data_IF_223932698705
#
_entry.id   IF_223932698705
#
_cell.length_a   1.000
_cell.length_b   1.000
_cell.length_c   1.000
_cell.angle_alpha   90.00
_cell.angle_beta   90.00
_cell.angle_gamma   90.00
#
_symmetry.space_group_name_H-M   'P 1'
#
loop_
_entity.id
_entity.type
_entity.pdbx_description
1 polymer ?
#
# COMPACT_ATOMS: atom_id res chain seq x y z
N UNK A 1 8.39 -24.50 4.51
CA UNK A 1 9.40 -24.12 5.68
C UNK A 1 8.64 -23.28 6.70
N UNK A 2 8.84 -23.44 8.05
CA UNK A 2 8.20 -22.10 8.45
C UNK A 2 9.32 -20.91 8.64
N UNK A 3 8.45 -19.73 9.31
CA UNK A 3 9.12 -18.38 9.50
C UNK A 3 9.84 -18.71 10.74
N UNK A 4 11.29 -17.77 10.71
CA UNK A 4 12.00 -17.65 11.91
C UNK A 4 11.61 -16.77 13.00
N UNK A 5 11.11 -16.85 14.10
CA UNK A 5 10.79 -15.82 15.02
C UNK A 5 11.07 -16.07 16.56
N UNK A 6 11.53 -15.29 16.92
CA UNK A 6 12.02 -15.09 18.77
C UNK A 6 11.20 -15.88 19.66
N UNK A 7 10.89 -16.83 19.36
CA UNK A 7 9.54 -17.46 20.12
C UNK A 7 9.97 -17.27 22.28
N UNK A 8 10.76 -16.87 22.71
CA UNK A 8 11.25 -17.15 23.87
C UNK A 8 10.82 -15.25 24.18
N UNK A 9 10.84 -14.19 23.12
CA UNK A 9 10.13 -12.85 23.33
C UNK A 9 9.20 -12.70 22.99
N UNK A 10 8.40 -13.83 21.98
CA UNK A 10 6.99 -13.61 22.23
C UNK A 10 6.19 -13.87 23.09
N UNK A 11 6.60 -14.75 23.57
CA UNK A 11 6.14 -15.58 25.15
C UNK A 11 6.21 -14.23 26.20
N UNK A 12 6.78 -13.22 26.44
CA UNK A 12 7.18 -12.30 27.15
C UNK A 12 5.59 -11.03 27.04
N UNK A 13 5.37 -11.24 25.29
CA UNK A 13 4.30 -10.34 25.41
C UNK A 13 2.96 -10.39 25.20
N UNK A 14 2.47 -9.82 25.11
CA UNK A 14 0.58 -9.49 25.42
C UNK A 14 0.16 -9.80 23.71
N UNK A 15 -0.23 -11.31 23.37
CA UNK A 15 -1.08 -11.29 22.16
C UNK A 15 -2.43 -10.56 22.30
N UNK A 16 -2.80 -10.60 21.11
CA UNK A 16 -2.28 -10.34 19.72
C UNK A 16 -1.31 -8.87 19.50
N UNK A 17 -0.45 -9.48 18.74
CA UNK A 17 0.07 -7.84 18.48
C UNK A 17 1.18 -7.88 16.77
N UNK A 18 1.26 -7.30 16.42
CA UNK A 18 2.30 -7.34 14.89
C UNK A 18 3.62 -6.99 15.18
N UNK A 19 4.07 -8.25 14.33
CA UNK A 19 5.79 -8.55 14.22
C UNK A 19 6.19 -7.92 13.28
N UNK A 20 7.02 -6.93 12.94
CA UNK A 20 8.06 -6.51 11.88
C UNK A 20 9.63 -7.03 11.71
N UNK A 21 9.70 -8.05 10.96
CA UNK A 21 11.18 -8.30 10.80
C UNK A 21 11.76 -7.06 9.91
N UNK A 22 12.78 -6.13 10.63
CA UNK A 22 13.30 -4.76 10.07
C UNK A 22 14.45 -5.35 9.15
N UNK A 23 15.00 -6.68 9.03
CA UNK A 23 15.82 -6.85 8.13
C UNK A 23 15.33 -7.11 6.79
N UNK A 24 14.25 -7.93 6.83
CA UNK A 24 12.86 -8.32 5.07
C UNK A 24 12.78 -6.92 4.70
N UNK A 25 12.43 -6.10 5.63
CA UNK A 25 12.28 -4.52 5.16
C UNK A 25 13.19 -3.99 4.91
N UNK A 26 14.52 -4.13 5.26
CA UNK A 26 15.90 -3.29 4.88
C UNK A 26 15.82 -3.95 3.28
N UNK A 27 16.12 -4.89 3.21
CA UNK A 27 16.67 -5.90 2.21
C UNK A 27 15.75 -5.69 1.35
N UNK A 28 14.33 -5.19 1.51
CA UNK A 28 13.22 -4.61 0.43
C UNK A 28 13.52 -3.77 -0.19
N UNK A 29 14.12 -2.35 1.20
CA UNK A 29 14.02 -1.25 0.60
C UNK A 29 15.41 -1.48 -0.39
N UNK A 30 16.56 -1.94 -0.11
CA UNK A 30 18.12 -2.15 -1.12
C UNK A 30 17.35 -2.34 -2.29
N UNK A 31 16.49 -3.18 -2.53
CA UNK A 31 16.40 -4.06 -3.50
C UNK A 31 15.65 -3.17 -4.45
N UNK A 32 14.42 -2.27 -3.87
CA UNK A 32 13.98 -1.01 -4.48
C UNK A 32 14.90 -0.32 -4.91
N UNK A 33 15.66 0.09 -4.35
CA UNK A 33 16.61 1.68 -4.19
C UNK A 33 17.62 0.99 -5.50
N UNK A 34 18.42 -0.12 -5.53
CA UNK A 34 19.44 -0.49 -6.42
C UNK A 34 19.00 -0.78 -7.62
N UNK A 35 17.43 -1.02 -7.86
CA UNK A 35 16.52 -1.68 -8.87
C UNK A 35 16.23 -0.74 -10.04
N UNK A 36 15.55 0.43 -8.87
CA UNK A 36 15.43 1.65 -9.59
C UNK A 36 16.70 2.64 -9.83
N UNK A 37 18.01 3.03 -9.35
CA UNK A 37 19.03 3.50 -9.59
C UNK A 37 19.38 2.67 -11.09
N UNK A 38 18.87 2.11 -11.81
CA UNK A 38 19.45 1.29 -12.80
C UNK A 38 18.98 2.22 -13.74
N UNK A 39 18.01 2.71 -13.72
CA UNK A 39 17.58 4.24 -14.76
C UNK A 39 17.53 5.56 -14.31
N UNK A 40 18.08 5.77 -13.30
CA UNK A 40 18.18 7.13 -13.02
C UNK A 40 17.66 8.41 -12.89
N UNK A 41 16.63 7.88 -13.41
CA UNK A 41 15.13 8.88 -13.51
C UNK A 41 13.81 8.29 -12.68
N UNK A 42 14.17 7.29 -11.89
CA UNK A 42 13.26 6.62 -11.28
C UNK A 42 13.13 7.62 -9.52
N UNK A 43 11.83 7.40 -9.36
CA UNK A 43 11.40 8.34 -7.80
C UNK A 43 10.46 7.48 -7.17
N UNK A 44 10.91 6.72 -6.07
CA UNK A 44 9.73 5.73 -5.40
C UNK A 44 8.89 6.28 -4.41
N UNK A 45 7.75 6.69 -3.92
CA UNK A 45 6.74 7.01 -2.92
C UNK A 45 6.74 5.60 -2.17
N UNK A 46 6.71 5.55 -0.92
CA UNK A 46 5.80 4.80 -0.22
C UNK A 46 4.13 4.97 0.22
N UNK A 47 3.34 4.39 -0.13
CA UNK A 47 1.80 4.17 -0.06
C UNK A 47 1.42 4.38 1.29
N UNK A 48 1.74 5.34 2.86
CA UNK A 48 1.95 5.71 3.81
C UNK A 48 0.49 4.86 4.48
N UNK A 49 -0.79 4.57 3.74
CA UNK A 49 -2.20 3.88 3.90
C UNK A 49 -1.91 2.31 4.21
N UNK A 50 -0.13 1.63 3.56
CA UNK A 50 -0.03 0.25 3.41
C UNK A 50 0.31 0.52 5.27
N UNK A 51 1.08 0.92 5.71
CA UNK A 51 1.21 0.99 6.84
C UNK A 51 2.44 2.47 7.73
N UNK A 52 1.17 2.72 8.65
CA UNK A 52 1.82 4.38 9.42
C UNK A 52 2.64 3.80 10.36
N UNK A 53 2.80 2.40 10.70
CA UNK A 53 3.47 2.76 11.78
C UNK A 53 4.90 3.40 12.21
N UNK A 54 5.24 4.38 13.08
CA UNK A 54 6.20 5.65 13.14
C UNK A 54 7.21 4.51 12.98
N UNK A 55 7.69 3.55 13.38
CA UNK A 55 8.66 2.24 13.70
C UNK A 55 9.29 2.25 12.30
N UNK A 56 8.27 2.17 11.72
CA UNK A 56 8.23 1.69 10.10
C UNK A 56 8.67 2.54 9.08
N UNK A 57 7.75 3.57 9.43
CA UNK A 57 7.93 4.65 8.34
C UNK A 57 9.56 5.37 8.66
N UNK A 58 10.00 4.91 9.92
CA UNK A 58 11.42 5.91 10.28
C UNK A 58 11.94 5.12 9.00
N UNK A 59 12.05 3.42 9.39
CA UNK A 59 13.17 2.66 8.28
C UNK A 59 13.09 3.15 7.00
N UNK A 60 12.04 3.04 6.16
CA UNK A 60 11.46 3.94 5.02
C UNK A 60 12.24 4.91 4.85
N UNK A 61 12.11 6.07 5.13
CA UNK A 61 12.90 7.46 5.19
C UNK A 61 13.78 7.20 5.13
N UNK A 62 14.47 6.63 6.20
CA UNK A 62 16.08 6.51 6.15
C UNK A 62 16.63 6.33 4.72
N UNK A 63 16.04 5.48 4.46
CA UNK A 63 16.78 4.73 3.05
C UNK A 63 16.09 5.30 2.16
N UNK A 64 15.59 6.70 2.03
CA UNK A 64 15.69 7.70 0.61
C UNK A 64 13.61 7.67 0.25
N UNK A 65 13.20 6.88 0.29
CA UNK A 65 11.66 6.96 -0.41
C UNK A 65 11.56 8.01 -0.25
N UNK A 66 10.37 8.38 -1.21
CA UNK A 66 9.03 9.59 -0.73
C UNK A 66 7.89 9.16 -0.14
N UNK A 67 6.98 9.80 -0.11
CA UNK A 67 5.67 9.48 0.60
C UNK A 67 4.63 9.41 -0.70
N UNK A 68 3.57 8.62 -0.59
CA UNK A 68 2.17 8.79 -1.24
C UNK A 68 1.49 9.03 -0.15
N UNK A 69 0.47 9.84 0.28
CA UNK A 69 -0.60 10.32 1.33
C UNK A 69 -1.60 10.49 0.16
N UNK A 70 -2.77 9.73 0.92
CA UNK A 70 -4.44 9.76 0.92
C UNK A 70 -4.94 10.99 1.50
N UNK A 71 -4.43 11.24 2.94
CA UNK A 71 -5.00 12.30 3.81
C UNK A 71 -4.15 12.66 4.53
N UNK A 72 -4.52 14.20 4.76
CA UNK A 72 -4.19 15.07 5.80
C UNK A 72 -3.00 14.48 7.21
N UNK A 73 -3.68 13.45 7.71
CA UNK A 73 -3.21 12.81 8.69
C UNK A 73 -2.24 12.18 8.19
N UNK A 74 -2.21 11.26 7.09
CA UNK A 74 -1.22 10.72 6.31
C UNK A 74 0.23 12.11 6.19
N UNK A 75 -0.31 12.88 5.46
CA UNK A 75 1.04 13.92 5.44
C UNK A 75 1.24 14.56 6.90
N UNK A 76 0.94 14.43 7.81
CA UNK A 76 1.23 14.81 9.06
C UNK A 76 2.26 13.54 9.69
N UNK A 77 2.06 12.09 9.48
CA UNK A 77 2.97 11.04 10.19
C UNK A 77 4.07 11.14 9.30
N UNK A 78 4.24 11.32 7.61
CA UNK A 78 4.76 11.07 6.82
C UNK A 78 6.36 12.73 7.61
N UNK A 79 5.40 14.12 7.89
CA UNK A 79 6.19 14.80 8.29
C UNK A 79 6.81 14.36 9.72
N UNK A 80 6.09 14.31 10.39
CA UNK A 80 6.47 13.57 11.82
C UNK A 80 7.56 12.81 11.95
N UNK A 81 7.59 11.85 10.58
CA UNK A 81 8.61 10.57 10.51
C UNK A 81 10.29 11.33 10.00
N UNK A 82 9.48 12.10 9.60
CA UNK A 82 11.49 13.14 8.86
C UNK A 82 11.41 13.01 7.23
N UNK A 83 9.88 12.53 6.81
CA UNK A 83 10.27 12.82 5.14
C UNK A 83 10.39 13.73 4.51
N UNK A 84 11.60 13.81 4.15
CA UNK A 84 11.29 15.74 2.87
C UNK A 84 9.86 16.11 2.26
N UNK A 85 9.50 17.31 2.31
CA UNK A 85 7.92 17.62 2.07
C UNK A 85 8.45 17.36 0.25
N UNK A 86 9.15 18.38 -0.14
CA UNK A 86 9.42 18.12 -1.67
C UNK A 86 9.30 16.83 -2.10
N UNK A 87 9.17 15.41 -1.76
CA UNK A 87 9.28 14.03 -1.47
C UNK A 87 7.68 13.38 -1.40
N UNK A 88 6.97 14.05 -0.53
CA UNK A 88 5.63 14.13 -0.35
C UNK A 88 4.37 14.30 -1.62
N UNK A 89 3.80 13.58 -2.19
CA UNK A 89 2.34 13.41 -2.47
C UNK A 89 1.29 13.12 -1.77
N UNK A 90 0.39 14.07 -2.46
CA UNK A 90 -1.24 13.79 -2.04
C UNK A 90 -1.97 13.51 -2.94
N UNK A 91 -2.57 12.32 -2.88
CA UNK A 91 -4.03 11.48 -3.80
C UNK A 91 -5.04 11.66 -3.47
N UNK A 92 -6.02 11.22 -3.89
CA UNK A 92 -7.14 11.04 -3.00
C UNK A 92 -8.43 11.86 -3.81
N UNK A 93 -9.83 11.50 -3.82
CA UNK A 93 -10.32 12.20 -4.13
C UNK A 93 -11.72 12.70 -3.53
N UNK A 94 -11.13 12.90 -2.06
CA UNK A 94 -11.60 14.06 -1.31
C UNK A 94 -11.38 14.67 -0.17
N UNK A 95 -10.05 15.42 -0.86
CA UNK A 95 -9.32 16.48 -0.23
C UNK A 95 -10.00 17.53 0.75
N UNK A 96 -10.12 17.56 1.83
CA UNK A 96 -10.93 18.79 2.36
C UNK A 96 -10.32 19.75 2.41
N UNK A 97 -10.42 20.88 2.46
CA UNK A 97 -9.47 22.34 2.78
C UNK A 97 -8.71 22.24 3.36
N UNK A 98 -8.80 22.08 5.06
CA UNK A 98 -7.56 21.78 5.51
C UNK A 98 -6.81 21.30 5.34
N UNK A 99 -6.19 19.89 4.78
CA UNK A 99 -5.70 19.03 3.87
C UNK A 99 -4.92 19.61 2.69
N UNK A 100 -5.61 19.76 2.11
CA UNK A 100 -5.20 20.85 1.06
C UNK A 100 -4.47 22.37 1.59
N UNK A 101 -4.82 22.74 2.33
CA UNK A 101 -4.29 24.21 3.18
C UNK A 101 -2.64 23.49 3.76
N UNK A 102 -2.51 22.25 4.42
CA UNK A 102 -1.70 21.67 4.83
C UNK A 102 -0.67 21.33 4.15
N UNK A 103 -0.80 20.39 2.97
CA UNK A 103 -0.07 20.34 1.76
C UNK A 103 0.48 21.49 1.06
N UNK A 104 -0.41 22.52 0.92
CA UNK A 104 0.28 24.21 0.64
C UNK A 104 1.27 24.78 1.87
N UNK A 105 0.99 24.87 3.21
CA UNK A 105 1.63 25.07 4.17
C UNK A 105 3.39 24.56 4.21
N UNK A 106 3.12 22.87 3.80
CA UNK A 106 4.31 22.20 3.88
C UNK A 106 5.47 22.48 2.52
N UNK A 107 4.61 23.23 1.63
CA UNK A 107 4.96 23.06 -0.17
C UNK A 107 5.84 21.39 -0.39
N UNK A 108 4.27 20.45 -0.53
CA UNK A 108 4.62 19.19 -0.33
C UNK A 108 4.89 19.40 -2.26
N UNK A 109 5.47 18.19 -2.67
CA UNK A 109 5.89 17.98 -3.81
C UNK A 109 4.93 17.94 -5.39
N UNK A 110 3.55 17.50 -4.91
CA UNK A 110 2.29 17.18 -5.53
C UNK A 110 0.99 16.89 -5.36
N UNK A 111 0.32 17.67 -5.44
CA UNK A 111 -1.21 17.31 -5.50
C UNK A 111 -1.72 16.61 -6.91
N UNK A 112 -2.10 15.29 -6.45
CA UNK A 112 -2.49 14.14 -7.87
C UNK A 112 -4.03 14.52 -7.57
N UNK A 113 -4.86 15.17 -8.53
CA UNK A 113 -6.02 16.09 -8.77
C UNK A 113 -6.83 14.52 -9.67
N UNK A 114 -8.24 15.21 -9.20
CA UNK A 114 -8.79 13.45 -9.22
C UNK A 114 -10.09 14.38 -10.28
N UNK A 115 -10.72 15.58 -10.35
CA UNK A 115 -11.60 16.27 -10.49
C UNK A 115 -11.71 18.18 -10.96
N UNK A 116 -12.33 18.65 -11.93
CA UNK A 116 -12.18 20.09 -11.69
C UNK A 116 -12.67 20.68 -10.91
N UNK A 117 -13.99 20.60 -10.05
CA UNK A 117 -13.87 21.11 -8.62
C UNK A 117 -12.86 21.26 -7.83
N UNK A 118 -12.28 20.61 -7.86
CA UNK A 118 -10.91 19.83 -6.96
C UNK A 118 -9.66 20.97 -7.33
N UNK A 119 -9.05 20.68 -8.45
CA UNK A 119 -8.54 21.55 -9.37
C UNK A 119 -8.94 23.40 -8.72
N UNK A 120 -10.33 23.42 -8.73
CA UNK A 120 -11.04 25.03 -8.39
C UNK A 120 -10.27 25.55 -7.11
N UNK A 121 -10.57 24.46 -5.91
CA UNK A 121 -10.57 24.82 -4.66
C UNK A 121 -9.00 24.98 -4.74
N UNK A 122 -7.89 24.17 -4.84
CA UNK A 122 -6.22 23.83 -4.71
C UNK A 122 -5.91 25.22 -5.26
N UNK A 123 -6.48 26.11 -6.24
CA UNK A 123 -6.31 27.18 -7.04
C UNK A 123 -6.64 28.40 -6.36
N UNK A 124 -7.96 28.53 -5.46
CA UNK A 124 -8.51 29.30 -4.76
C UNK A 124 -7.77 29.05 -3.56
N UNK A 125 -7.58 28.28 -3.28
CA UNK A 125 -6.73 28.33 -1.22
C UNK A 125 -5.25 28.54 -1.91
N UNK A 126 -4.28 28.41 -2.56
CA UNK A 126 -3.07 28.70 -3.07
C UNK A 126 -3.11 30.06 -3.37
N UNK A 127 -3.92 30.74 -4.23
CA UNK A 127 -4.16 31.92 -4.46
C UNK A 127 -4.20 33.01 -2.96
N UNK A 128 -5.08 32.47 -2.02
CA UNK A 128 -5.23 32.49 -0.24
C UNK A 128 -4.11 33.18 -0.15
N UNK A 129 -2.78 32.50 0.15
CA UNK A 129 -1.73 31.89 0.65
C UNK A 129 -0.29 32.67 -0.06
N UNK A 130 -0.73 33.17 -1.25
CA UNK A 130 0.28 33.37 -2.01
C UNK A 130 1.09 32.63 -2.86
N UNK A 131 0.34 31.59 -3.20
CA UNK A 131 1.55 30.28 -3.73
C UNK A 131 1.05 29.72 -4.84
N UNK A 132 1.67 28.97 -5.44
CA UNK A 132 1.32 28.04 -6.42
C UNK A 132 1.61 26.81 -6.38
N UNK A 133 0.40 25.84 -6.45
CA UNK A 133 0.56 24.64 -6.22
C UNK A 133 0.83 23.79 -7.73
N UNK A 134 1.89 23.01 -7.14
CA UNK A 134 2.14 21.33 -8.50
C UNK A 134 0.81 20.61 -7.64
N UNK A 135 0.49 20.48 -9.30
CA UNK A 135 -0.66 19.31 -9.99
C UNK A 135 -0.34 18.14 -11.14
N UNK A 136 -0.47 17.16 -10.85
CA UNK A 136 -0.52 16.13 -11.80
C UNK A 136 -1.57 15.50 -11.16
N UNK A 137 -2.71 15.26 -13.02
CA UNK A 137 -3.78 14.83 -13.28
C UNK A 137 -3.95 13.42 -12.96
N UNK A 138 -4.52 12.80 -12.08
CA UNK A 138 -4.96 11.38 -11.58
C UNK A 138 -5.83 11.18 -13.13
N UNK A 139 -5.25 10.29 -14.01
CA UNK A 139 -6.22 9.94 -15.31
C UNK A 139 -6.89 8.66 -14.97
N UNK A 140 -7.47 8.04 -15.47
CA UNK A 140 -8.38 6.78 -15.27
C UNK A 140 -8.05 6.35 -16.52
N UNK A 141 -7.00 5.15 -16.98
CA UNK A 141 -6.51 5.07 -18.28
C UNK A 141 -7.64 3.57 -19.15
N UNK A 142 -8.95 3.28 -18.05
CA UNK A 142 -9.01 2.20 -18.66
C UNK A 142 -9.06 0.92 -18.73
N UNK A 143 -7.75 0.65 -17.91
CA UNK A 143 -7.10 -0.40 -18.01
C UNK A 143 -7.77 -1.25 -16.86
N UNK A 144 -8.45 -2.49 -17.46
CA UNK A 144 -8.29 -3.70 -16.83
C UNK A 144 -6.78 -4.05 -16.02
N UNK A 145 -7.11 -4.82 -14.40
CA UNK A 145 -6.24 -5.42 -13.55
C UNK A 145 -6.61 -6.76 -13.11
N UNK A 146 -6.05 -7.88 -13.41
CA UNK A 146 -6.47 -9.06 -13.22
C UNK A 146 -6.62 -9.70 -11.40
N UNK A 147 -7.42 -8.64 -10.66
CA UNK A 147 -7.18 -8.36 -9.45
C UNK A 147 -9.21 -8.19 -8.61
N UNK A 148 -8.90 -8.19 -7.79
CA UNK A 148 -10.38 -8.59 -6.98
C UNK A 148 -10.79 -6.68 -7.27
N UNK A 149 -12.36 -7.04 -7.28
CA UNK A 149 -12.98 -6.22 -7.50
C UNK A 149 -13.06 -4.98 -7.02
N UNK A 150 -13.11 -5.21 -5.66
CA UNK A 150 -12.70 -3.90 -4.77
C UNK A 150 -11.19 -2.91 -4.21
N UNK A 151 -10.18 -3.21 -5.23
CA UNK A 151 -8.81 -3.26 -4.94
C UNK A 151 -8.56 -2.78 -6.74
N UNK A 152 -9.69 -3.24 -7.60
CA UNK A 152 -9.14 -2.25 -9.34
C UNK A 152 -9.76 -1.31 -9.12
N UNK A 153 -8.93 -0.24 -9.66
CA UNK A 153 -9.15 0.97 -9.92
C UNK A 153 -9.16 1.80 -11.14
N UNK A 154 -8.76 1.49 -11.91
CA UNK A 154 -8.09 1.54 -13.91
C UNK A 154 -9.77 1.23 -14.65
N UNK A 155 -10.50 1.07 -14.21
CA UNK A 155 -12.01 0.99 -15.07
C UNK A 155 -13.13 2.11 -15.47
N UNK A 156 -13.40 2.40 -16.34
CA UNK A 156 -14.15 3.25 -16.77
C UNK A 156 -14.96 4.48 -15.37
N UNK A 157 -15.96 3.65 -15.47
CA UNK A 157 -16.93 4.32 -14.08
C UNK A 157 -15.90 3.71 -12.66
N UNK A 158 -15.26 4.44 -12.32
CA UNK A 158 -14.96 4.59 -10.68
C UNK A 158 -15.32 6.10 -10.53
N UNK A 159 -15.01 5.82 -9.38
CA UNK A 159 -15.32 7.06 -8.12
C UNK A 159 -13.79 7.83 -8.91
N UNK A 160 -12.59 7.32 -8.65
CA UNK A 160 -11.00 7.66 -9.30
C UNK A 160 -10.40 8.35 -10.52
N UNK A 161 -10.04 8.95 -10.69
CA UNK A 161 -9.46 9.95 -11.83
C UNK A 161 -10.98 10.39 -12.92
N UNK A 162 -10.15 11.29 -13.45
CA UNK A 162 -10.30 12.16 -14.82
C UNK A 162 -10.15 10.78 -15.61
N UNK A 163 -11.64 10.71 -16.46
CA UNK A 163 -11.90 9.96 -17.86
C UNK A 163 -10.75 10.53 -18.90
N UNK A 164 -10.35 9.69 -19.46
CA UNK A 164 -9.43 9.82 -20.78
C UNK A 164 -10.18 10.84 -21.62
N UNK A 165 -11.35 10.76 -21.67
CA UNK A 165 -12.73 11.97 -22.76
C UNK A 165 -12.46 13.16 -22.38
N UNK A 166 -12.16 13.77 -20.68
CA UNK A 166 -12.49 14.68 -20.24
C UNK A 166 -11.60 15.53 -19.89
N UNK A 167 -9.73 14.57 -20.14
CA UNK A 167 -8.48 15.12 -20.04
C UNK A 167 -8.18 16.48 -21.08
N UNK A 168 -8.47 16.57 -22.25
CA UNK A 168 -8.67 17.97 -23.16
C UNK A 168 -9.30 18.86 -22.34
N UNK A 169 -10.57 19.00 -22.23
CA UNK A 169 -11.54 19.64 -21.35
C UNK A 169 -10.63 20.98 -19.94
N UNK A 170 -10.32 19.34 -18.87
CA UNK A 170 -9.57 19.86 -18.07
C UNK A 170 -8.02 20.71 -18.28
N UNK A 171 -7.33 20.39 -18.92
CA UNK A 171 -6.52 20.96 -19.19
C UNK A 171 -6.27 22.49 -19.62
N UNK A 172 -7.57 22.62 -20.25
CA UNK A 172 -8.11 23.72 -20.94
C UNK A 172 -8.70 25.14 -19.57
N UNK A 173 -9.45 24.12 -18.72
CA UNK A 173 -9.47 25.23 -17.79
C UNK A 173 -7.89 25.38 -16.76
N UNK A 174 -7.54 24.34 -16.81
CA UNK A 174 -6.08 24.02 -15.69
C UNK A 174 -5.18 25.51 -16.35
N UNK A 175 -5.16 25.03 -17.21
CA UNK A 175 -4.16 26.54 -18.10
C UNK A 175 -4.46 28.16 -17.79
N UNK A 176 -6.04 28.29 -17.54
CA UNK A 176 -5.85 29.64 -17.18
C UNK A 176 -6.17 29.59 -15.61
N UNK A 177 -5.56 29.09 -14.64
CA UNK A 177 -5.59 28.86 -13.47
C UNK A 177 -4.29 29.31 -12.71
N UNK A 178 -4.29 30.53 -12.75
CA UNK A 178 -3.12 31.13 -12.21
C UNK A 178 -2.02 30.59 -11.26
N UNK A 179 -2.70 29.93 -10.30
CA UNK A 179 -2.09 29.54 -8.71
C UNK A 179 -1.90 28.24 -9.21
N UNK A 180 -2.02 27.37 -10.14
CA UNK A 180 -1.67 26.19 -10.24
C UNK A 180 -0.27 25.83 -11.16
N UNK A 181 0.41 24.77 -11.32
CA UNK A 181 1.46 24.52 -11.75
C UNK A 181 1.12 22.94 -12.50
N UNK A 182 0.50 22.70 -13.50
CA UNK A 182 0.51 21.26 -13.91
C UNK A 182 2.01 20.57 -14.22
N UNK A 183 2.36 19.53 -13.85
CA UNK A 183 3.66 19.11 -13.95
C UNK A 183 3.71 17.56 -14.56
N UNK A 184 2.39 16.98 -14.24
CA UNK A 184 2.24 15.91 -14.66
C UNK A 184 1.01 15.31 -14.95
N UNK A 185 1.48 13.92 -15.16
CA UNK A 185 0.41 12.50 -15.27
C UNK A 185 0.22 11.86 -13.79
N UNK A 186 -0.66 11.21 -13.97
CA UNK A 186 -0.77 9.98 -12.27
C UNK A 186 -1.40 9.21 -12.65
N UNK A 187 -1.34 7.94 -12.31
CA UNK A 187 -2.16 7.07 -12.61
C UNK A 187 -2.02 5.65 -11.38
N UNK A 188 -3.37 5.07 -11.08
CA UNK A 188 -3.19 3.74 -10.53
C UNK A 188 -4.38 2.52 -10.83
N UNK A 189 -3.62 1.65 -11.28
CA UNK A 189 -4.67 0.80 -11.97
C UNK A 189 -5.22 -0.26 -10.97
N UNK A 190 -4.33 -0.59 -9.70
CA UNK A 190 -5.18 -1.46 -8.96
C UNK A 190 -4.35 -1.55 -7.74
N UNK A 191 -3.91 -3.28 -6.90
CA UNK A 191 -3.08 -3.59 -6.33
C UNK A 191 -3.27 -5.13 -5.96
N UNK A 192 -2.02 -6.01 -6.13
CA UNK A 192 -1.87 -7.07 -5.54
C UNK A 192 -2.20 -7.28 -7.30
N UNK A 193 -1.07 -6.55 -8.01
CA UNK A 193 -1.30 -7.11 -9.16
C UNK A 193 0.40 -8.11 -9.64
N UNK A 194 0.14 -9.05 -9.89
CA UNK A 194 0.85 -10.40 -10.23
C UNK A 194 1.79 -10.50 -11.93
N UNK A 195 0.61 -10.24 -12.59
CA UNK A 195 1.03 -10.29 -13.89
C UNK A 195 1.26 -8.64 -14.81
N UNK A 196 3.04 -8.54 -15.21
CA UNK A 196 3.47 -7.60 -16.01
C UNK A 196 2.66 -7.48 -17.04
N UNK A 197 2.12 -8.18 -17.65
CA UNK A 197 1.03 -7.49 -18.76
C UNK A 197 0.04 -5.97 -18.60
N UNK A 198 -0.44 -6.24 -17.74
CA UNK A 198 -1.58 -5.19 -17.06
C UNK A 198 -0.68 -3.74 -17.09
N UNK A 199 0.80 -3.78 -16.26
CA UNK A 199 1.39 -2.79 -15.93
C UNK A 199 1.87 -2.44 -17.95
N UNK A 200 2.27 -3.33 -18.93
CA UNK A 200 2.44 -3.23 -20.09
C UNK A 200 1.16 -2.64 -20.96
N UNK A 201 0.33 -2.88 -20.63
CA UNK A 201 -0.95 -1.96 -20.86
C UNK A 201 -1.42 -0.89 -20.27
N UNK A 202 -0.84 -0.32 -19.14
CA UNK A 202 -0.44 0.89 -18.79
C UNK A 202 0.08 2.05 -19.53
N UNK A 203 1.40 1.05 -19.65
CA UNK A 203 2.81 2.16 -20.43
C UNK A 203 2.24 2.38 -21.78
N UNK A 204 1.06 1.28 -22.45
CA UNK A 204 0.72 1.88 -23.83
C UNK A 204 -0.07 2.85 -23.70
N UNK A 205 -1.20 3.13 -22.53
CA UNK A 205 -2.14 4.01 -22.39
C UNK A 205 -1.50 5.46 -22.01
N UNK A 206 -0.43 5.02 -21.34
CA UNK A 206 0.55 6.45 -21.03
C UNK A 206 1.29 7.07 -22.43
N UNK A 207 1.59 6.03 -22.73
CA UNK A 207 2.34 6.41 -24.59
C UNK A 207 1.39 7.12 -25.27
N UNK A 208 0.27 6.96 -25.37
CA UNK A 208 -1.06 7.48 -26.15
C UNK A 208 -1.46 8.96 -25.58
N UNK A 209 -1.24 9.07 -24.07
CA UNK A 209 -1.89 10.14 -23.67
C UNK A 209 -0.25 11.33 -24.05
N UNK A 210 0.98 10.83 -23.64
CA UNK A 210 2.17 11.47 -23.77
C UNK A 210 1.85 12.02 -25.33
N UNK A 211 1.81 11.47 -26.50
CA UNK A 211 1.82 11.70 -27.58
C UNK A 211 0.52 12.96 -28.22
N UNK A 212 -0.45 12.53 -27.38
CA UNK A 212 -1.99 13.33 -27.90
C UNK A 212 -1.17 15.03 -26.79
N UNK A 213 -0.76 14.91 -25.38
CA UNK A 213 0.02 16.49 -24.88
C UNK A 213 0.74 17.21 -25.84
N UNK A 214 1.78 16.36 -26.53
CA UNK A 214 2.85 16.73 -27.49
C UNK A 214 2.33 17.34 -28.68
N UNK A 215 1.49 16.84 -28.90
CA UNK A 215 0.34 17.33 -30.50
C UNK A 215 0.22 19.00 -29.69
N UNK A 216 -0.48 18.85 -28.78
CA UNK A 216 -0.55 20.19 -28.27
C UNK A 216 0.06 21.36 -27.49
N UNK A 217 1.64 20.88 -27.40
CA UNK A 217 2.44 21.69 -27.12
C UNK A 217 2.55 21.79 -25.66
N UNK A 218 1.99 20.34 -25.14
CA UNK A 218 1.82 20.64 -23.65
C UNK A 218 2.77 19.77 -23.16
N UNK A 219 3.81 20.27 -22.74
CA UNK A 219 4.92 19.47 -21.76
C UNK A 219 5.09 19.41 -20.43
N UNK A 220 5.53 18.24 -20.03
CA UNK A 220 4.61 17.17 -18.47
C UNK A 220 6.26 16.98 -18.07
N UNK A 221 6.73 17.03 -16.53
CA UNK A 221 7.80 17.12 -16.30
C UNK A 221 7.86 15.42 -15.70
N UNK A 222 7.20 15.35 -15.05
CA UNK A 222 6.60 14.11 -14.21
C UNK A 222 5.14 13.12 -14.83
N UNK A 223 5.73 11.95 -14.62
CA UNK A 223 4.76 10.51 -15.30
C UNK A 223 5.08 9.69 -13.97
N UNK A 224 3.62 9.45 -12.91
CA UNK A 224 3.11 8.93 -12.24
C UNK A 224 2.37 7.56 -12.27
N UNK A 225 3.19 6.71 -12.40
CA UNK A 225 2.32 5.41 -12.39
C UNK A 225 1.63 4.64 -11.57
N UNK A 226 1.53 4.83 -10.10
CA UNK A 226 0.92 4.42 -9.07
C UNK A 226 2.14 3.18 -8.71
N UNK A 227 1.20 2.12 -7.92
CA UNK A 227 1.67 1.46 -7.44
C UNK A 227 1.11 -0.05 -7.77
N UNK A 228 0.67 -1.34 -7.23
CA UNK A 228 0.01 -1.98 -7.86
C UNK A 228 1.15 -3.51 -7.44
N UNK A 229 2.22 -3.29 -7.57
CA UNK A 229 2.83 -4.71 -7.57
C UNK A 229 2.60 -5.78 -6.38
N UNK A 230 2.35 -6.51 -6.55
CA UNK A 230 1.70 -7.57 -5.48
C UNK A 230 2.83 -8.56 -4.95
N UNK A 231 2.79 -9.43 -3.80
CA UNK A 231 3.26 -10.30 -2.94
C UNK A 231 2.80 -11.50 -3.27
N UNK A 232 3.82 -12.62 -2.97
CA UNK A 232 2.89 -14.21 -2.47
C UNK A 232 2.75 -14.13 -1.11
N UNK A 233 1.53 -14.41 -0.93
CA UNK A 233 0.88 -14.45 0.37
C UNK A 233 1.07 -16.17 0.64
N UNK A 234 1.14 -16.64 -0.14
CA UNK A 234 0.81 -18.05 0.05
C UNK A 234 2.59 -18.90 0.48
N UNK A 235 3.72 -18.55 -0.31
CA UNK A 235 5.55 -18.69 0.17
C UNK A 235 5.59 -17.82 0.78
N UNK A 236 5.74 -17.09 1.82
CA UNK A 236 6.24 -15.75 2.14
C UNK A 236 7.75 -16.02 2.75
N UNK A 237 8.26 -17.18 2.94
CA UNK A 237 9.85 -17.69 2.67
C UNK A 237 10.37 -18.02 2.08
N UNK A 238 9.35 -18.29 0.51
CA UNK A 238 10.65 -18.41 -0.67
C UNK A 238 10.50 -17.35 -1.43
N UNK A 239 9.93 -16.34 -1.17
CA UNK A 239 10.27 -15.32 -2.22
C UNK A 239 9.66 -13.71 -0.96
N UNK A 240 10.35 -13.65 -0.24
CA UNK A 240 10.11 -13.07 1.12
C UNK A 240 10.48 -11.30 0.77
N UNK A 241 11.12 -11.10 -0.71
CA UNK A 241 11.17 -9.59 -1.75
C UNK A 241 10.24 -10.13 -3.09
N UNK A 242 9.40 -8.79 -3.35
CA UNK A 242 9.05 -8.87 -4.75
C UNK A 242 10.26 -8.78 -5.45
N UNK A 243 9.30 -9.09 -6.84
CA UNK A 243 10.15 -8.70 -8.30
C UNK A 243 10.28 -7.54 -8.70
N UNK A 244 10.93 -6.50 -7.77
CA UNK A 244 11.48 -4.90 -8.38
C UNK A 244 12.56 -5.25 -9.47
N UNK A 245 12.96 -6.14 -10.01
CA UNK A 245 13.92 -6.06 -11.16
C UNK A 245 12.66 -6.17 -12.61
N UNK A 246 12.20 -7.39 -12.55
CA UNK A 246 11.03 -7.77 -13.58
C UNK A 246 10.44 -6.45 -14.05
N UNK A 247 9.37 -5.83 -12.51
CA UNK A 247 8.72 -4.63 -12.90
C UNK A 247 9.66 -3.22 -12.85
N UNK A 248 10.20 -2.82 -12.97
CA UNK A 248 11.27 -1.47 -13.19
C UNK A 248 11.57 -1.72 -14.80
N UNK A 249 12.15 -2.97 -14.87
CA UNK A 249 12.34 -3.26 -16.33
C UNK A 249 11.31 -3.08 -17.66
N UNK A 250 10.13 -3.90 -16.94
CA UNK A 250 9.22 -3.25 -18.06
C UNK A 250 8.71 -2.22 -17.90
N UNK A 251 8.73 -0.76 -17.17
CA UNK A 251 8.51 0.32 -17.51
C UNK A 251 9.78 0.68 -18.73
N UNK A 252 10.48 0.51 -18.38
CA UNK A 252 11.83 0.75 -18.83
C UNK A 252 11.69 0.02 -20.29
N UNK A 253 10.99 -0.66 -20.42
CA UNK A 253 11.47 -1.38 -21.77
C UNK A 253 9.45 -1.22 -22.84
N UNK A 254 8.95 -0.44 -21.84
CA UNK A 254 7.56 -0.01 -22.98
C UNK A 254 7.11 1.09 -22.63
N UNK A 255 7.53 1.69 -21.74
CA UNK A 255 7.10 3.31 -21.53
C UNK A 255 8.20 4.21 -22.24
N UNK A 256 7.76 4.78 -23.35
CA UNK A 256 8.68 5.73 -23.89
C UNK A 256 8.63 7.23 -22.92
N UNK A 257 9.21 7.45 -21.92
CA UNK A 257 9.75 8.82 -21.40
C UNK A 257 10.80 9.32 -22.22
N UNK A 258 10.05 10.80 -21.75
CA UNK A 258 11.51 11.80 -22.30
C UNK A 258 12.29 11.72 -21.87
N UNK A 259 13.62 12.41 -22.50
CA UNK A 259 14.54 12.80 -21.71
C UNK A 259 14.62 13.63 -20.31
N UNK A 260 13.65 15.03 -20.54
CA UNK A 260 13.55 15.45 -19.40
C UNK A 260 12.49 14.92 -18.23
N UNK A 261 11.96 14.00 -18.62
CA UNK A 261 10.88 13.30 -17.56
C UNK A 261 11.19 12.30 -16.19
N UNK A 262 10.85 12.68 -15.52
CA UNK A 262 11.02 11.71 -14.13
C UNK A 262 9.99 10.68 -14.01
N UNK A 263 10.05 9.09 -13.61
CA UNK A 263 8.92 8.60 -13.42
C UNK A 263 8.82 8.38 -12.37
N UNK A 264 7.71 8.23 -11.73
CA UNK A 264 7.66 8.29 -10.21
C UNK A 264 6.54 6.89 -10.36
N UNK A 265 6.91 5.76 -8.89
CA UNK A 265 6.08 4.72 -8.58
C UNK A 265 5.56 5.42 -6.97
N UNK A 266 4.32 4.60 -6.47
CA UNK A 266 3.34 4.56 -5.34
C UNK A 266 3.59 3.11 -4.53
N UNK A 267 4.46 2.92 -4.33
CA UNK A 267 4.68 1.59 -3.70
C UNK A 267 4.56 1.38 -2.63
N UNK A 268 3.31 0.34 -1.68
CA UNK A 268 2.92 0.11 -0.35
C UNK A 268 2.73 -1.70 -0.14
N UNK A 269 2.61 -2.10 -0.34
CA UNK A 269 2.12 -3.94 -0.28
C UNK A 269 3.62 -4.21 -0.34
N UNK A 270 3.94 -3.86 -2.01
CA UNK A 270 5.48 -4.52 -2.00
C UNK A 270 6.40 -4.68 -0.88
N UNK A 271 6.15 -3.38 -0.38
CA UNK A 271 7.40 -2.81 0.49
C UNK A 271 7.07 -3.20 2.16
N UNK A 272 5.87 -3.44 2.68
CA UNK A 272 5.77 -3.87 4.20
C UNK A 272 5.04 -5.21 4.45
N UNK A 273 4.71 -5.55 3.02
CA UNK A 273 3.63 -6.53 3.23
C UNK A 273 4.63 -7.86 3.77
N UNK A 274 5.32 -8.50 3.21
CA UNK A 274 6.19 -9.54 4.02
C UNK A 274 6.59 -9.44 4.91
N UNK A 275 7.54 -8.22 5.45
CA UNK A 275 7.87 -7.91 6.45
C UNK A 275 7.19 -8.12 7.71
N UNK A 276 5.79 -8.19 8.09
CA UNK A 276 4.54 -7.97 9.28
C UNK A 276 3.94 -9.63 8.68
N UNK A 277 4.25 -9.66 10.35
CA UNK A 277 3.10 -11.00 10.52
C UNK A 277 2.82 -10.84 12.02
N UNK A 278 0.81 -10.93 11.85
CA UNK A 278 0.38 -10.96 13.09
C UNK A 278 0.55 -12.08 13.66
N UNK A 279 1.06 -11.88 15.33
CA UNK A 279 1.19 -12.87 16.18
C UNK A 279 -0.32 -13.03 17.57
N UNK A 280 -0.75 -14.07 17.01
CA UNK A 280 -1.98 -15.01 18.02
C UNK A 280 -1.80 -15.86 18.62
N UNK A 281 -2.46 -15.69 19.76
CA UNK A 281 -2.24 -17.07 20.89
C UNK A 281 -3.31 -17.96 20.83
N UNK A 282 -3.20 -19.53 20.80
CA UNK A 282 -4.41 -19.89 20.70
C UNK A 282 -5.37 -20.20 22.35
N UNK A 283 -6.36 -19.70 22.19
CA UNK A 283 -7.19 -19.99 23.19
C UNK A 283 -7.81 -20.95 23.64
N UNK A 284 -8.45 -21.95 22.73
CA UNK A 284 -9.04 -23.13 22.68
C UNK A 284 -9.58 -24.36 21.64
N UNK A 285 -9.49 -24.87 21.30
CA UNK A 285 -9.27 -26.22 20.19
C UNK A 285 -10.83 -26.56 20.59
N UNK A 286 -11.58 -26.31 19.62
CA UNK A 286 -13.37 -26.75 19.96
C UNK A 286 -13.13 -28.30 19.15
N UNK A 287 -13.95 -28.91 19.79
CA UNK A 287 -14.61 -29.64 18.73
C UNK A 287 -15.86 -29.92 18.00
N UNK A 288 -16.31 -29.56 16.83
CA UNK A 288 -17.23 -29.55 16.43
C UNK A 288 -17.52 -31.38 15.45
N UNK A 289 -19.37 -31.18 15.04
CA UNK A 289 -19.42 -32.52 14.88
C UNK A 289 -18.72 -32.97 14.02
N UNK A 290 -17.98 -32.46 12.65
CA UNK A 290 -17.49 -32.40 11.33
C UNK A 290 -15.73 -31.96 11.15
N UNK A 291 -16.18 -31.11 12.01
CA UNK A 291 -14.34 -30.19 12.05
C UNK A 291 -13.74 -29.63 13.58
N UNK A 292 -12.95 -29.49 13.42
CA UNK A 292 -12.08 -28.62 14.31
C UNK A 292 -12.11 -27.05 14.59
N UNK A 293 -12.02 -26.13 15.99
CA UNK A 293 -11.89 -24.90 15.10
C UNK A 293 -10.69 -24.43 15.92
N UNK A 294 -9.56 -23.96 15.87
CA UNK A 294 -8.67 -23.54 16.37
C UNK A 294 -9.36 -21.57 16.82
N UNK A 295 -9.37 -21.52 17.84
CA UNK A 295 -9.90 -20.10 18.44
C UNK A 295 -8.95 -19.50 18.67
N UNK A 296 -8.38 -18.56 18.20
CA UNK A 296 -7.39 -17.67 18.42
C UNK A 296 -7.73 -16.47 19.64
N UNK A 297 -6.83 -15.22 20.06
CA UNK A 297 -7.51 -14.45 20.36
C UNK A 297 -7.29 -12.88 19.84
N UNK A 298 -6.89 -13.29 18.69
CA UNK A 298 -6.97 -12.24 17.34
C UNK A 298 -7.90 -12.63 16.82
N UNK A 299 -8.67 -11.78 16.12
CA UNK A 299 -9.99 -11.52 15.14
C UNK A 299 -9.98 -10.79 14.10
N UNK A 300 -11.20 -10.54 13.41
CA UNK A 300 -11.22 -9.66 12.65
C UNK A 300 -10.83 -8.19 12.85
N UNK A 301 -11.12 -7.65 14.10
CA UNK A 301 -10.66 -6.28 14.57
C UNK A 301 -8.85 -6.38 14.85
N UNK A 302 -8.35 -7.49 14.44
CA UNK A 302 -6.80 -6.91 14.63
C UNK A 302 -6.78 -7.18 12.93
N UNK A 303 -7.03 -8.33 12.24
CA UNK A 303 -6.59 -8.21 10.62
C UNK A 303 -8.09 -8.48 10.01
N UNK A 304 -8.83 -7.42 9.45
CA UNK A 304 -10.03 -7.64 8.77
C UNK A 304 -9.79 -8.08 7.22
N UNK A 305 -8.68 -8.32 6.92
CA UNK A 305 -8.45 -8.19 5.46
C UNK A 305 -9.46 -9.80 5.20
N UNK A 306 -9.37 -10.91 5.65
CA UNK A 306 -9.80 -12.13 5.11
C UNK A 306 -11.24 -11.59 5.36
N UNK A 307 -12.04 -11.13 6.54
CA UNK A 307 -13.50 -10.92 6.31
C UNK A 307 -14.00 -9.81 5.36
N UNK A 308 -12.98 -8.85 4.87
CA UNK A 308 -13.56 -8.07 4.01
C UNK A 308 -13.44 -7.80 2.85
N UNK A 309 -12.22 -8.72 2.29
CA UNK A 309 -11.66 -9.16 0.81
C UNK A 309 -11.21 -10.41 0.88
N UNK A 310 -12.00 -11.59 2.02
CA UNK A 310 -11.53 -12.87 1.55
C UNK A 310 -10.22 -13.08 1.11
N UNK A 311 -9.23 -12.25 1.52
CA UNK A 311 -7.76 -12.24 1.76
C UNK A 311 -7.21 -13.60 2.74
N UNK A 312 -6.83 -14.03 1.86
CA UNK A 312 -5.45 -14.40 2.15
C UNK A 312 -4.08 -14.93 3.00
N UNK A 313 -3.87 -15.42 3.99
CA UNK A 313 -3.00 -15.28 4.77
C UNK A 313 -2.17 -16.49 4.97
N UNK A 314 -0.63 -16.72 4.62
CA UNK A 314 -0.34 -18.15 5.38
C UNK A 314 -0.56 -18.04 6.89
N UNK A 315 -1.13 -19.05 7.59
CA UNK A 315 -1.01 -19.43 8.68
C UNK A 315 -0.08 -20.58 9.36
N UNK A 316 0.63 -20.11 10.55
CA UNK A 316 1.54 -21.28 10.88
C UNK A 316 1.33 -21.25 12.55
N UNK A 317 1.47 -22.74 12.86
CA UNK A 317 1.59 -22.78 14.19
C UNK A 317 3.51 -22.65 14.39
N UNK A 318 3.93 -21.49 14.99
CA UNK A 318 5.18 -21.14 15.42
C UNK A 318 5.48 -22.28 16.66
N UNK A 319 4.48 -22.92 17.15
CA UNK A 319 5.39 -22.90 18.69
C UNK A 319 5.02 -24.92 18.79
N UNK A 320 4.83 -25.49 17.81
CA UNK A 320 4.27 -26.81 17.45
C UNK A 320 4.93 -27.67 16.36
N UNK A 321 5.41 -28.70 16.64
CA UNK A 321 5.95 -29.26 15.54
C UNK A 321 5.30 -31.05 15.42
N UNK A 322 3.84 -30.87 15.86
CA UNK A 322 2.91 -32.21 16.08
C UNK A 322 2.42 -32.31 14.77
N UNK A 323 2.44 -33.87 14.38
CA UNK A 323 1.41 -33.92 12.87
C UNK A 323 0.46 -33.16 12.78
N UNK A 324 0.57 -32.81 11.46
CA UNK A 324 -0.81 -31.71 10.67
C UNK A 324 -1.86 -32.39 11.19
N UNK A 325 -2.55 -31.78 11.49
CA UNK A 325 -4.55 -31.46 11.25
C UNK A 325 -5.15 -30.65 10.33
N UNK A 326 -6.30 -30.12 10.30
CA UNK A 326 -7.12 -29.73 9.51
C UNK A 326 -7.99 -29.10 10.34
N UNK A 327 -7.69 -27.44 10.58
CA UNK A 327 -9.15 -26.61 11.34
C UNK A 327 -9.48 -25.24 10.67
N UNK A 328 -10.53 -25.04 11.15
CA UNK A 328 -11.11 -23.96 10.79
C UNK A 328 -10.45 -23.15 11.72
N UNK A 329 -9.61 -21.83 11.23
CA UNK A 329 -9.08 -21.10 12.07
C UNK A 329 -9.77 -19.21 12.64
N UNK A 330 -10.62 -19.49 13.69
CA UNK A 330 -11.19 -18.47 13.76
C UNK A 330 -11.11 -17.49 14.91
N UNK A 331 -11.46 -16.11 14.87
CA UNK A 331 -11.30 -15.16 16.31
C UNK A 331 -12.17 -15.32 17.32
N UNK A 332 -12.00 -14.14 18.06
CA UNK A 332 -13.06 -14.31 19.67
C UNK A 332 -14.49 -13.26 19.18
N UNK A 333 -13.92 -12.24 18.01
CA UNK A 333 -15.31 -11.73 18.07
C UNK A 333 -16.65 -12.13 17.76
N UNK A 334 -17.79 -11.64 18.06
CA UNK A 334 -19.00 -12.13 18.03
C UNK A 334 -19.93 -12.04 16.55
N UNK A 335 -19.21 -12.27 15.90
CA UNK A 335 -19.57 -12.18 14.18
C UNK A 335 -19.27 -14.05 13.57
N UNK A 336 -20.08 -14.34 12.75
CA UNK A 336 -19.67 -15.52 11.55
C UNK A 336 -18.71 -15.28 10.72
N UNK A 337 -18.66 -14.16 10.51
CA UNK A 337 -17.37 -13.21 9.30
C UNK A 337 -15.97 -13.37 9.87
N UNK A 338 -15.83 -13.38 11.60
CA UNK A 338 -14.54 -13.86 11.92
C UNK A 338 -13.68 -15.24 11.76
N UNK A 339 -13.25 -15.15 10.97
CA UNK A 339 -12.45 -16.36 10.23
C UNK A 339 -11.33 -15.75 9.25
N UNK A 340 -10.29 -16.83 10.01
CA UNK A 340 -8.99 -16.41 9.05
C UNK A 340 -8.80 -17.22 7.91
N UNK A 341 -9.45 -18.56 8.20
CA UNK A 341 -9.40 -19.61 7.09
C UNK A 341 -9.99 -20.91 7.36
N UNK A 342 -10.41 -21.51 6.43
CA UNK A 342 -11.50 -22.57 6.79
C UNK A 342 -10.51 -23.57 6.11
N UNK A 343 -10.34 -25.20 6.82
CA UNK A 343 -10.07 -26.05 6.27
C UNK A 343 -8.66 -25.96 6.01
N UNK A 344 -7.64 -25.36 7.36
CA UNK A 344 -6.57 -25.69 7.32
C UNK A 344 -5.63 -26.36 8.12
N UNK A 345 -4.39 -26.49 6.97
CA UNK A 345 -3.26 -27.74 7.62
C UNK A 345 -2.45 -27.42 8.43
N UNK A 346 -2.07 -27.50 9.94
CA UNK A 346 -1.69 -26.53 10.68
C UNK A 346 -0.84 -27.85 11.32
N UNK A 347 0.16 -27.99 11.72
CA UNK A 347 0.85 -28.61 12.83
C UNK A 347 -0.53 -28.25 14.29
N UNK A 348 -0.45 -29.84 14.43
CA UNK A 348 -1.40 -29.97 16.07
C UNK A 348 -1.60 -28.99 16.66
N UNK A 349 -2.71 -28.15 17.33
CA UNK A 349 -2.74 -27.39 18.35
C UNK A 349 -3.36 -27.32 19.45
N UNK A 350 -2.76 -26.48 20.59
CA UNK A 350 -3.33 -26.57 22.09
C UNK A 350 -3.15 -25.58 22.28
N UNK A 351 -4.09 -25.12 23.48
CA UNK A 351 -3.71 -24.15 24.38
C UNK A 351 -2.97 -23.55 24.65
N UNK A 352 -1.97 -22.32 24.12
CA UNK A 352 -1.29 -21.20 24.54
C UNK A 352 -0.10 -21.68 22.95
N UNK A 353 -0.62 -22.36 21.83
CA UNK A 353 0.13 -22.58 20.89
C UNK A 353 0.37 -21.20 20.31
N UNK A 354 1.48 -20.75 19.81
CA UNK A 354 1.34 -19.22 18.79
C UNK A 354 1.10 -19.35 17.40
N UNK A 355 0.12 -18.93 16.84
CA UNK A 355 0.39 -18.77 15.75
C UNK A 355 0.56 -17.40 14.94
N UNK A 356 1.64 -17.19 13.83
CA UNK A 356 1.12 -16.53 12.72
C UNK A 356 0.81 -16.41 11.49
N UNK A 357 -0.10 -15.23 11.56
CA UNK A 357 -0.87 -14.90 9.88
C UNK A 357 0.14 -14.22 9.25
N UNK A 358 0.71 -14.71 8.38
CA UNK A 358 2.11 -14.06 7.67
C UNK A 358 1.53 -12.90 6.74
N UNK A 359 2.84 -12.66 6.27
CA UNK A 359 2.38 -11.25 4.97
C UNK A 359 1.23 -10.06 5.34
N UNK A 360 1.12 -9.87 6.87
CA UNK A 360 0.22 -9.05 7.12
C UNK A 360 0.77 -7.19 7.52
N UNK A 361 2.11 -7.12 6.74
CA UNK A 361 2.71 -5.93 7.45
C UNK A 361 2.05 -4.83 6.33
N UNK A 362 1.31 -4.93 5.55
CA UNK A 362 0.51 -4.05 4.67
C UNK A 362 -1.31 -4.33 5.00
N UNK A 363 -1.95 -3.31 5.11
CA UNK A 363 -3.23 -2.95 5.58
C UNK A 363 -3.54 -4.11 6.15
N UNK A 364 -2.79 -4.55 7.26
CA UNK A 364 -2.93 -4.94 8.71
C UNK A 364 -3.37 -4.12 9.83
N UNK A 365 -2.34 -3.93 10.71
CA UNK A 365 -2.25 -3.01 11.92
C UNK A 365 -3.30 -1.51 11.76
N UNK A 366 -2.86 -1.01 10.57
CA UNK A 366 -3.19 0.16 9.88
C UNK A 366 -4.91 0.34 10.07
N UNK A 367 -5.62 -0.77 9.63
CA UNK A 367 -6.97 -1.18 9.61
C UNK A 367 -7.45 -1.79 10.72
N UNK A 368 -7.06 -2.44 12.12
CA UNK A 368 -7.38 -2.53 13.46
C UNK A 368 -8.66 -2.04 13.64
N UNK A 369 -9.62 -2.29 14.26
CA UNK A 369 -10.68 -1.23 14.76
C UNK A 369 -11.07 -1.97 16.31
N UNK A 370 -11.70 -0.75 17.13
CA UNK A 370 -11.86 -1.19 18.68
C UNK A 370 -13.44 -1.91 18.75
N UNK A 371 -13.85 -2.77 17.58
CA UNK A 371 -15.24 -3.54 17.53
C UNK A 371 -14.84 -4.20 18.74
N UNK A 372 -16.33 -4.54 19.52
CA UNK A 372 -16.32 -5.45 20.35
C UNK A 372 -15.63 -4.64 22.15
N UNK A 373 -15.26 -3.67 21.90
CA UNK A 373 -14.69 -3.05 22.95
C UNK A 373 -13.13 -3.19 22.95
N UNK A 374 -12.25 -3.63 21.66
CA UNK A 374 -10.80 -4.76 22.22
C UNK A 374 -10.03 -3.52 21.95
N UNK A 375 -9.05 -4.01 22.28
CA UNK A 375 -7.59 -2.67 22.21
C UNK A 375 -7.17 -3.32 21.26
N UNK A 376 -6.61 -1.98 20.22
CA UNK A 376 -5.80 -2.41 18.98
C UNK A 376 -4.41 -2.95 19.63
N UNK A 377 -4.35 -4.11 18.20
CA UNK A 377 -2.85 -4.35 18.70
C UNK A 377 -1.50 -3.51 18.09
N UNK A 378 -0.69 -4.15 19.24
CA UNK A 378 0.62 -3.32 19.70
C UNK A 378 1.38 -3.95 17.97
N UNK A 379 2.55 -2.64 17.77
CA UNK A 379 3.33 -3.17 16.47
C UNK A 379 4.88 -3.08 17.46
N UNK A 380 5.72 -4.35 17.39
CA UNK A 380 6.83 -4.89 17.59
C UNK A 380 7.89 -4.81 16.30
N UNK A 381 8.76 -4.13 16.08
CA UNK A 381 10.23 -4.40 15.02
C UNK A 381 11.27 -5.49 16.11
N UNK A 382 11.54 -5.77 14.98
CA UNK A 382 12.56 -7.36 15.45
C UNK A 382 14.03 -6.88 16.52
N UNK A 383 14.26 -4.77 15.90
CA UNK A 383 14.92 -4.34 16.56
C UNK A 383 15.14 -4.44 18.06
N UNK A 384 13.73 -4.36 18.33
CA UNK A 384 13.14 -3.84 19.78
C UNK A 384 12.89 -5.26 20.73
N UNK A 385 13.26 -6.47 19.77
CA UNK A 385 12.97 -8.13 20.57
C UNK A 385 14.51 -8.87 20.75
N UNK A 386 15.34 -8.06 20.37
CA UNK A 386 17.05 -8.63 20.37
C UNK A 386 17.18 -9.36 21.99
#
# INVERSE_FOLDING_TARGET
>A
MKGTFPIHKFRELRTPFYYYDTKVLRDTLSCIRTEAARYGNYSVHYAVKANANPKVLAIIRENGLGADCVSGGEIRAAIKAGFPTGKIVFAGVGKADWEINLGLDYDIFCFNVESVPELEIINELAAAKGKVANVAFRINPNVGAHTHANITTGLAENKFGISMQDMDHVMDIAQNMKNLRFIGLHFHIGSQILDMGDFVALCNRVNELQDKLEARHIRIEHVNVGGGLGIDYGHPNRQPIPDFKSYFETYNSHLKLRPHQTLHFELGRAVVGQCGSLISQVLYVKQGTNKQFAILDAGMTDLIRPALYQAFHKIENITSDAPVQVYDVVGPICESSDVFGKAIDLNGVKRGDLIALRSAGAYGEIMASGYNCRELPQGYTSDELV
#
